data_IF_398645916266
#
_entry.id   IF_398645916266
#
_cell.length_a   1.000
_cell.length_b   1.000
_cell.length_c   1.000
_cell.angle_alpha   90.00
_cell.angle_beta   90.00
_cell.angle_gamma   90.00
#
_symmetry.space_group_name_H-M   'P 1'
#
loop_
_entity.id
_entity.type
_entity.pdbx_description
1 polymer ?
#
# COMPACT_ATOMS: atom_id res chain seq x y z
N UNK A 1 0.46 -8.07 21.04
CA UNK A 1 1.59 -7.71 20.13
C UNK A 1 2.97 -7.70 19.98
N UNK A 2 3.15 -8.88 18.90
CA UNK A 2 4.99 -8.65 18.73
C UNK A 2 5.60 -7.64 18.55
N UNK A 3 6.62 -7.82 19.24
CA UNK A 3 7.85 -6.42 19.12
C UNK A 3 8.00 -5.88 17.60
N UNK A 4 8.08 -7.13 16.82
CA UNK A 4 8.17 -6.35 15.18
C UNK A 4 7.13 -6.38 15.10
N UNK A 5 5.99 -6.41 14.78
CA UNK A 5 4.94 -5.98 14.56
C UNK A 5 4.22 -4.12 14.85
N UNK A 6 4.90 -3.99 16.07
CA UNK A 6 5.22 -3.10 16.23
C UNK A 6 5.94 -1.96 16.13
N UNK A 7 7.51 -2.51 15.47
CA UNK A 7 8.02 -1.72 15.28
C UNK A 7 7.77 -1.73 13.96
N UNK A 8 7.19 -2.51 13.24
CA UNK A 8 7.09 -2.12 11.83
C UNK A 8 6.12 -1.33 11.30
N UNK A 9 4.55 -1.43 11.99
CA UNK A 9 4.01 -0.10 11.85
C UNK A 9 4.39 0.93 12.53
N UNK A 10 5.30 1.28 13.43
CA UNK A 10 6.00 2.39 13.66
C UNK A 10 6.78 2.95 13.22
N UNK A 11 7.56 2.53 11.86
CA UNK A 11 8.16 2.94 10.99
C UNK A 11 7.31 3.20 9.95
N UNK A 12 6.45 1.95 9.56
CA UNK A 12 5.69 3.02 8.21
C UNK A 12 5.19 4.28 8.42
N UNK A 13 4.34 4.26 10.18
CA UNK A 13 3.76 5.49 10.49
C UNK A 13 4.48 6.98 10.36
N UNK A 14 6.38 6.77 10.85
CA UNK A 14 7.20 7.52 10.90
C UNK A 14 7.29 8.41 8.81
N UNK A 15 7.14 7.17 8.06
CA UNK A 15 7.27 7.75 6.71
C UNK A 15 5.94 7.66 5.76
N UNK A 16 4.80 7.96 6.57
CA UNK A 16 3.98 8.53 6.03
C UNK A 16 3.10 10.29 6.03
N UNK A 17 3.40 10.46 4.92
CA UNK A 17 2.86 11.98 5.06
C UNK A 17 1.71 11.88 5.83
N UNK A 18 1.63 13.63 6.91
CA UNK A 18 0.22 13.94 7.61
C UNK A 18 -1.09 13.18 7.13
N UNK A 19 -1.30 13.52 5.66
CA UNK A 19 -2.45 12.98 5.31
C UNK A 19 -2.97 11.18 5.17
N UNK A 20 -1.60 10.63 4.75
CA UNK A 20 -1.43 9.24 5.07
C UNK A 20 -1.91 8.84 6.13
N UNK A 21 -0.49 9.41 7.30
CA UNK A 21 -1.43 8.87 9.01
C UNK A 21 -2.52 9.21 9.32
N UNK A 22 -3.17 10.21 8.81
CA UNK A 22 -4.44 10.64 9.58
C UNK A 22 -5.82 9.29 8.79
N UNK A 23 -5.39 9.06 7.26
CA UNK A 23 -5.94 7.70 6.97
C UNK A 23 -5.96 7.08 7.30
N UNK A 24 -4.74 6.63 7.55
CA UNK A 24 -4.32 5.04 8.19
C UNK A 24 -4.80 5.03 9.56
N UNK A 25 -4.68 5.75 10.42
CA UNK A 25 -5.61 5.74 11.78
C UNK A 25 -7.00 5.52 11.92
N UNK A 26 -7.29 6.54 11.19
CA UNK A 26 -8.74 6.49 11.34
C UNK A 26 -9.53 5.43 10.14
N UNK A 27 -9.04 4.54 9.06
CA UNK A 27 -9.49 3.49 8.11
C UNK A 27 -8.73 2.28 7.86
N UNK A 28 -7.63 2.22 8.83
CA UNK A 28 -6.62 1.42 8.00
C UNK A 28 -6.87 1.09 6.85
N UNK A 29 -6.08 2.30 6.04
CA UNK A 29 -6.08 2.25 4.82
C UNK A 29 -5.11 3.78 4.27
N UNK A 30 -4.49 3.74 3.46
CA UNK A 30 -3.86 5.60 3.01
C UNK A 30 -3.65 5.08 1.44
N UNK A 31 -3.93 6.39 1.03
CA UNK A 31 -3.62 6.44 -0.20
C UNK A 31 -2.39 7.18 -0.67
N UNK A 32 -1.62 6.29 -1.90
CA UNK A 32 -0.20 6.77 -2.39
C UNK A 32 -0.89 7.05 -4.07
N UNK A 33 0.30 7.97 -4.43
CA UNK A 33 0.01 8.51 -6.16
C UNK A 33 1.32 7.93 -6.71
N UNK A 34 0.65 7.14 -7.67
CA UNK A 34 1.78 6.21 -8.59
C UNK A 34 3.13 7.62 -9.40
N UNK A 35 4.20 7.75 -9.11
CA UNK A 35 4.95 8.07 -9.82
C UNK A 35 5.14 8.53 -11.68
N UNK A 36 4.82 7.11 -11.91
CA UNK A 36 5.00 7.35 -13.51
C UNK A 36 3.69 7.69 -14.42
N UNK A 37 2.44 7.50 -13.88
CA UNK A 37 0.91 7.85 -14.28
C UNK A 37 0.09 8.87 -13.61
N UNK A 38 0.95 9.29 -12.52
CA UNK A 38 -0.20 10.14 -11.38
C UNK A 38 -1.93 9.10 -10.33
N UNK A 39 -1.33 8.00 -10.94
CA UNK A 39 -2.91 7.10 -10.53
C UNK A 39 -2.76 7.01 -9.06
N UNK A 40 -4.31 7.09 -8.15
CA UNK A 40 -3.99 6.96 -6.98
C UNK A 40 -4.42 5.49 -6.85
N UNK A 41 -3.56 4.87 -5.31
CA UNK A 41 -3.80 3.77 -5.24
C UNK A 41 -4.13 3.78 -3.68
N UNK A 42 -4.99 2.55 -3.24
CA UNK A 42 -5.41 2.93 -2.01
C UNK A 42 -4.47 1.87 -1.05
N UNK A 43 -3.86 1.26 -0.59
CA UNK A 43 -3.55 0.80 0.03
C UNK A 43 -3.71 0.31 1.67
N UNK A 44 -4.54 -0.65 1.80
CA UNK A 44 -5.71 -1.54 2.69
C UNK A 44 -4.51 -2.02 3.75
N UNK A 45 -4.89 -1.88 5.23
CA UNK A 45 -3.66 -2.84 6.31
C UNK A 45 -4.20 -4.55 5.80
N UNK A 46 -3.18 -4.98 5.76
CA UNK A 46 -3.00 -6.55 4.99
C UNK A 46 -1.36 -7.00 4.42
N UNK A 47 -0.95 -8.13 4.55
CA UNK A 47 -0.16 -8.24 3.44
C UNK A 47 0.07 -9.02 2.25
N UNK A 48 -1.46 -8.88 1.57
CA UNK A 48 -1.68 -9.03 0.24
C UNK A 48 -3.06 -8.65 0.10
N UNK A 49 -2.67 -9.05 -1.13
CA UNK A 49 -4.72 -8.39 -1.87
C UNK A 49 -4.81 -6.95 -1.19
N UNK A 50 -4.08 -6.18 -1.01
CA UNK A 50 -4.55 -5.02 -0.52
C UNK A 50 -4.10 -4.00 -0.84
N UNK A 51 -3.81 -3.42 -2.19
CA UNK A 51 -3.46 -2.65 -3.13
C UNK A 51 -4.85 -2.33 -4.23
N UNK A 52 -5.22 -1.22 -4.23
CA UNK A 52 -6.32 -1.11 -4.78
C UNK A 52 -6.16 0.29 -5.90
N UNK A 53 -5.96 0.07 -7.10
CA UNK A 53 -6.02 1.17 -7.87
C UNK A 53 -7.59 1.97 -8.11
N UNK A 54 -7.31 3.41 -7.86
CA UNK A 54 -8.65 4.12 -7.21
C UNK A 54 -8.90 5.03 -8.67
N UNK A 55 -9.97 5.25 -9.54
CA UNK A 55 -10.54 6.24 -10.56
C UNK A 55 -10.54 7.46 -9.46
N UNK A 56 -10.61 8.26 -10.77
CA UNK A 56 -11.09 10.33 -10.81
C UNK A 56 -11.95 10.04 -9.28
N UNK A 57 -13.35 9.71 -9.26
CA UNK A 57 -14.22 9.18 -8.29
C UNK A 57 -13.84 8.66 -6.83
N UNK A 58 -12.74 8.37 -6.71
CA UNK A 58 -12.01 7.37 -5.79
C UNK A 58 -12.35 6.20 -4.89
N UNK A 59 -13.22 5.26 -6.26
CA UNK A 59 -13.72 3.79 -6.61
C UNK A 59 -12.54 3.11 -6.81
N UNK A 60 -12.45 1.69 -6.28
CA UNK A 60 -11.55 0.75 -6.95
C UNK A 60 -11.82 0.07 -8.57
N UNK A 61 -11.23 0.45 -9.10
CA UNK A 61 -10.97 0.18 -10.65
C UNK A 61 -10.13 -1.41 -10.47
N UNK A 62 -9.06 -1.36 -10.06
CA UNK A 62 -8.57 -2.84 -10.04
C UNK A 62 -7.69 -3.30 -8.60
N UNK A 63 -7.91 -4.18 -8.30
CA UNK A 63 -7.10 -4.94 -7.14
C UNK A 63 -5.25 -5.05 -8.06
N UNK A 64 -3.82 -5.11 -6.69
CA UNK A 64 -3.24 -5.11 -7.39
C UNK A 64 -2.55 -6.13 -6.37
N UNK A 65 -1.67 -7.01 -6.39
CA UNK A 65 -0.90 -8.23 -5.65
C UNK A 65 0.19 -8.15 -5.63
N UNK A 66 0.79 -7.86 -4.99
CA UNK A 66 2.34 -7.44 -5.27
C UNK A 66 2.90 -7.81 -3.35
N UNK A 67 3.70 -9.05 -3.23
CA UNK A 67 3.89 -9.05 -1.78
C UNK A 67 5.39 -10.03 -1.87
N UNK A 68 6.18 -9.34 -1.01
CA UNK A 68 7.23 -9.68 -0.22
C UNK A 68 7.71 -11.23 -0.38
N UNK A 69 8.58 -11.81 -0.87
CA UNK A 69 8.75 -13.24 -0.92
C UNK A 69 8.58 -14.14 0.18
N UNK A 70 9.35 -13.47 1.70
CA UNK A 70 9.28 -13.37 2.54
C UNK A 70 8.17 -12.99 3.72
N UNK A 71 8.20 -13.98 5.05
CA UNK A 71 7.40 -13.75 6.04
C UNK A 71 7.89 -12.18 6.31
N UNK A 72 7.30 -10.94 6.13
CA UNK A 72 7.45 -9.46 6.60
C UNK A 72 6.58 -9.21 7.68
N UNK A 73 6.48 -8.28 8.30
CA UNK A 73 5.60 -7.92 9.77
C UNK A 73 4.43 -6.91 8.56
N UNK A 74 4.00 -6.92 8.89
CA UNK A 74 2.31 -6.09 8.07
C UNK A 74 2.99 -4.66 7.52
N UNK A 75 3.13 -3.81 8.42
CA UNK A 75 4.04 -2.12 8.41
C UNK A 75 5.19 -1.95 7.81
N UNK A 76 6.14 -3.55 7.34
CA UNK A 76 7.26 -3.33 6.28
C UNK A 76 6.60 -3.57 5.06
N UNK A 77 5.71 -4.63 4.60
CA UNK A 77 4.96 -4.99 3.57
C UNK A 77 4.18 -3.85 3.32
N UNK A 78 3.56 -2.64 3.94
CA UNK A 78 2.67 -1.72 3.89
C UNK A 78 3.74 -0.67 3.11
N UNK A 79 4.50 -0.56 3.91
CA UNK A 79 6.29 0.61 3.58
C UNK A 79 6.42 -0.12 2.26
N UNK A 80 7.12 -1.30 2.04
CA UNK A 80 7.89 -1.39 0.89
C UNK A 80 6.58 -1.00 -0.27
N UNK A 81 4.90 -1.22 -0.23
CA UNK A 81 4.13 -1.83 -1.74
C UNK A 81 4.11 0.21 -2.09
N UNK A 82 4.22 1.24 -1.06
CA UNK A 82 4.22 2.54 -0.72
C UNK A 82 5.34 3.12 -1.79
N UNK A 83 7.06 2.82 -0.88
CA UNK A 83 7.65 2.79 -1.64
C UNK A 83 7.55 2.50 -3.30
N UNK A 84 7.27 1.14 -3.37
CA UNK A 84 7.56 0.70 -4.52
C UNK A 84 6.41 1.59 -6.03
N UNK A 85 5.37 1.82 -5.18
CA UNK A 85 4.62 2.66 -6.12
C UNK A 85 4.95 4.22 -6.46
N UNK A 86 4.97 4.58 -5.09
CA UNK A 86 5.67 5.86 -5.29
C UNK A 86 7.22 6.18 -6.01
N UNK A 87 7.89 5.76 -5.97
CA UNK A 87 9.39 5.28 -6.61
C UNK A 87 9.34 4.48 -8.21
N UNK A 88 8.99 3.66 -8.02
CA UNK A 88 8.62 2.46 -9.92
C UNK A 88 7.41 1.97 -9.43
N UNK A 89 6.41 2.90 -9.69
CA UNK A 89 5.37 2.38 -10.13
C UNK A 89 5.17 1.03 -11.07
N UNK A 90 6.05 1.31 -12.46
CA UNK A 90 5.71 0.35 -13.58
C UNK A 90 6.24 -0.91 -13.14
N UNK A 91 7.97 -0.81 -12.21
CA UNK A 91 8.03 -1.80 -12.31
C UNK A 91 6.97 -3.01 -10.99
N UNK A 92 6.73 -2.07 -10.12
CA UNK A 92 5.91 -3.00 -9.22
C UNK A 92 4.40 -3.47 -9.86
N UNK A 93 3.85 -2.61 -10.62
CA UNK A 93 2.89 -3.30 -11.59
C UNK A 93 3.10 -4.08 -12.22
N UNK A 94 4.20 -4.36 -13.21
CA UNK A 94 4.88 -5.52 -13.75
C UNK A 94 5.19 -6.88 -13.20
N UNK A 95 5.24 -6.75 -11.75
CA UNK A 95 5.70 -8.01 -11.00
C UNK A 95 3.81 -8.48 -10.24
N UNK A 96 2.97 -7.84 -10.87
CA UNK A 96 1.45 -7.55 -9.75
C UNK A 96 0.86 -8.58 -10.29
N UNK A 97 0.14 -9.44 -9.55
CA UNK A 97 -1.06 -9.93 -9.99
C UNK A 97 -2.47 -9.26 -9.77
N UNK A 98 -3.18 -8.73 -11.06
CA UNK A 98 -4.29 -8.49 -10.99
C UNK A 98 -5.76 -8.84 -10.71
N UNK A 99 -6.58 -8.66 -9.62
CA UNK A 99 -7.48 -9.00 -9.05
C UNK A 99 -8.59 -8.30 -9.62
N UNK A 100 -10.16 -8.83 -9.90
CA UNK A 100 -11.36 -8.17 -9.38
C UNK A 100 -11.59 -7.49 -7.90
N UNK A 101 -11.70 -6.36 -7.93
CA UNK A 101 -12.07 -5.76 -6.81
C UNK A 101 -13.28 -6.26 -6.25
N UNK A 102 -13.67 -6.42 -5.43
CA UNK A 102 -14.63 -7.58 -4.75
C UNK A 102 -15.59 -6.61 -3.64
#
# INVERSE_FOLDING_TARGET
MNECEARGLKLLKEWLSEEQLAQYERHKYFDVTGCHTGKRYRIRHGTGTNVYELDGAGRPRAGWCFVPKDYLVVGDVLLAQKIALETDERGALAIANNFLPR
#
